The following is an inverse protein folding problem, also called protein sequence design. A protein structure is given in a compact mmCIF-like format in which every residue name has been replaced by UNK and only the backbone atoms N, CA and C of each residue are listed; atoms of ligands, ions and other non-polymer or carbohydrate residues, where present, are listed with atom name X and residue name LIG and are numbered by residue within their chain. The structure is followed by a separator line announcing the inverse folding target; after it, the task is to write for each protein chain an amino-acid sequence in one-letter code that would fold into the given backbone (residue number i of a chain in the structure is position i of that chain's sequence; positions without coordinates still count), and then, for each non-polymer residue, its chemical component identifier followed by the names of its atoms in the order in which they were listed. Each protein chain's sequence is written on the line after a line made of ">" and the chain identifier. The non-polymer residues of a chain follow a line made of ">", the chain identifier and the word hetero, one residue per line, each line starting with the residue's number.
data_IF_527139299626
#
_entry.id   IF_527139299626
#
_cell.length_a   1.000
_cell.length_b   1.000
_cell.length_c   1.000
_cell.angle_alpha   90.00
_cell.angle_beta   90.00
_cell.angle_gamma   90.00
#
_symmetry.space_group_name_H-M   'P 1'
#
loop_
_entity.id
_entity.type
_entity.pdbx_description
1 polymer ?
#
# COMPACT_ATOMS: atom_id res chain seq x y z
N UNK A 1 -3.90 14.82 24.14
CA UNK A 1 -3.66 15.44 22.94
C UNK A 1 -2.63 14.66 22.19
N UNK A 2 -1.57 14.14 22.35
CA UNK A 2 -0.90 13.47 21.17
C UNK A 2 -1.19 12.56 20.32
N UNK A 3 -2.34 11.71 20.52
CA UNK A 3 -2.94 11.13 19.19
C UNK A 3 -3.69 11.86 18.54
N UNK A 4 -4.56 13.00 18.87
CA UNK A 4 -5.22 13.60 18.45
C UNK A 4 -4.30 14.58 17.52
N UNK A 5 -3.20 14.54 17.40
CA UNK A 5 -2.44 15.35 16.72
C UNK A 5 -1.93 14.35 15.66
N UNK A 6 -1.43 13.22 16.27
CA UNK A 6 -0.83 12.22 14.84
C UNK A 6 -1.99 11.93 14.01
N UNK A 7 -3.21 11.74 14.59
CA UNK A 7 -4.58 12.06 13.93
C UNK A 7 -5.00 12.78 12.59
N UNK A 8 -4.72 14.04 13.11
CA UNK A 8 -4.88 15.07 12.42
C UNK A 8 -4.15 15.62 11.04
N UNK A 9 -2.69 15.25 11.85
CA UNK A 9 -1.51 14.73 10.49
C UNK A 9 -2.09 13.98 9.45
N UNK A 10 -2.20 12.52 9.71
CA UNK A 10 -2.55 11.65 8.86
C UNK A 10 -3.46 12.12 8.19
N UNK A 11 -4.59 12.51 8.64
CA UNK A 11 -6.30 12.78 8.02
C UNK A 11 -6.14 14.11 7.05
N UNK A 12 -5.49 14.87 7.90
CA UNK A 12 -4.52 16.43 6.88
C UNK A 12 -3.81 16.08 5.30
N UNK A 13 -3.02 14.84 5.60
CA UNK A 13 -2.55 14.91 4.25
C UNK A 13 -2.87 13.54 3.65
N UNK A 14 -4.13 12.66 3.95
CA UNK A 14 -5.05 11.94 3.14
C UNK A 14 -5.84 12.50 2.44
N UNK A 15 -6.35 13.72 3.26
CA UNK A 15 -7.61 14.94 2.81
C UNK A 15 -6.79 15.89 1.59
N UNK A 16 -5.59 16.45 2.01
CA UNK A 16 -4.50 16.96 0.88
C UNK A 16 -4.30 15.91 -0.36
N UNK A 17 -4.56 15.02 -0.56
CA UNK A 17 -4.25 13.81 -1.32
C UNK A 17 -5.03 13.72 -2.38
N UNK A 18 -6.87 13.91 -1.69
CA UNK A 18 -8.02 13.94 -2.01
C UNK A 18 -8.32 14.61 -2.75
N UNK A 19 -7.54 16.21 -2.89
CA UNK A 19 -7.72 17.28 -3.12
C UNK A 19 -6.75 17.28 -4.43
N UNK A 20 -5.85 16.86 -4.57
CA UNK A 20 -5.07 17.26 -5.57
C UNK A 20 -5.10 15.78 -6.57
N UNK A 21 -5.77 14.44 -6.00
CA UNK A 21 -6.43 13.61 -7.20
C UNK A 21 -7.44 14.13 -8.18
N UNK A 22 -8.06 14.84 -6.97
CA UNK A 22 -9.56 15.75 -8.24
C UNK A 22 -9.19 16.83 -8.73
N UNK A 23 -8.00 17.09 -8.65
CA UNK A 23 -7.02 18.52 -9.56
C UNK A 23 -6.40 17.83 -10.88
N UNK A 24 -6.20 16.58 -10.32
CA UNK A 24 -4.70 15.95 -11.54
C UNK A 24 -5.38 14.60 -11.46
N UNK A 25 -6.43 13.97 -11.77
CA UNK A 25 -7.24 12.57 -11.65
C UNK A 25 -6.01 11.36 -12.64
N UNK A 26 -5.01 11.18 -12.47
CA UNK A 26 -3.97 9.94 -12.28
C UNK A 26 -5.29 8.97 -12.29
N UNK A 27 -5.16 7.64 -12.94
CA UNK A 27 -5.34 6.27 -12.58
C UNK A 27 -5.02 5.40 -11.58
N UNK A 28 -4.69 6.27 -10.76
CA UNK A 28 -4.30 5.65 -9.21
C UNK A 28 -5.39 6.13 -8.41
N UNK A 29 -5.55 5.53 -7.58
CA UNK A 29 -6.10 5.66 -6.26
C UNK A 29 -5.46 6.84 -5.58
N UNK A 30 -6.78 7.96 -4.90
CA UNK A 30 -6.36 9.25 -4.04
C UNK A 30 -5.12 8.60 -2.67
N UNK A 31 -5.20 7.62 -1.94
CA UNK A 31 -4.28 6.92 -1.06
C UNK A 31 -3.03 7.23 -1.60
N UNK A 32 -2.52 7.01 -2.71
CA UNK A 32 -1.12 6.94 -3.20
C UNK A 32 -0.78 8.40 -3.57
N UNK A 33 -1.20 9.55 -3.49
CA UNK A 33 -1.06 10.33 -3.36
C UNK A 33 -0.78 10.94 -2.08
N UNK A 34 -1.31 10.84 -0.67
CA UNK A 34 -1.42 10.40 -0.08
C UNK A 34 -0.03 10.00 0.93
N UNK A 35 0.32 8.62 0.09
CA UNK A 35 1.59 8.26 0.53
C UNK A 35 2.67 8.98 0.10
N UNK A 36 2.81 9.41 -1.08
CA UNK A 36 3.78 10.06 -1.64
C UNK A 36 3.90 11.78 -1.01
N UNK A 37 2.99 12.46 -1.00
CA UNK A 37 3.16 13.46 0.13
C UNK A 37 3.96 13.44 1.43
N UNK A 38 3.53 12.19 2.12
CA UNK A 38 3.68 11.85 3.04
C UNK A 38 5.04 11.39 3.73
N UNK A 39 5.82 11.08 2.53
CA UNK A 39 6.59 10.77 2.26
C UNK A 39 7.66 11.64 1.83
N UNK A 40 7.10 12.25 1.25
CA UNK A 40 8.12 13.73 0.96
C UNK A 40 7.88 14.54 2.16
N UNK A 41 6.94 15.15 2.99
CA UNK A 41 6.76 15.49 4.38
C UNK A 41 7.85 14.82 5.42
N UNK A 42 8.13 13.28 5.53
CA UNK A 42 8.99 12.63 6.37
C UNK A 42 10.55 12.87 5.75
N UNK A 43 10.67 13.07 4.00
CA UNK A 43 11.59 12.78 3.67
C UNK A 43 12.33 14.81 4.04
N UNK A 44 11.87 15.55 3.71
CA UNK A 44 11.93 16.94 4.01
C UNK A 44 11.54 17.08 5.95
N UNK A 45 11.60 16.54 6.45
CA UNK A 45 11.61 16.44 8.19
C UNK A 45 10.50 17.39 8.40
N UNK A 46 9.60 18.26 7.43
CA UNK A 46 8.60 18.69 7.81
C UNK A 46 7.74 18.03 9.27
N UNK A 47 7.41 16.39 8.83
CA UNK A 47 6.85 15.88 10.13
C UNK A 47 8.04 14.49 10.74
N UNK A 48 8.00 14.54 11.85
CA UNK A 48 9.00 13.73 12.54
C UNK A 48 8.00 12.48 12.72
N UNK A 49 8.75 10.93 12.42
CA UNK A 49 8.28 9.62 12.38
C UNK A 49 7.33 9.72 13.68
N UNK A 50 7.91 10.52 14.77
CA UNK A 50 7.24 9.71 16.17
C UNK A 50 5.63 10.99 16.26
N UNK A 51 5.57 11.37 15.35
CA UNK A 51 4.44 12.13 15.22
C UNK A 51 3.39 11.82 14.45
N UNK A 52 3.61 10.30 13.77
CA UNK A 52 2.36 9.73 12.87
C UNK A 52 2.43 8.11 13.55
N UNK A 53 4.02 7.68 13.68
CA UNK A 53 4.03 6.14 14.52
C UNK A 53 2.91 5.55 14.94
N UNK A 54 2.74 6.07 16.24
CA UNK A 54 2.12 5.46 17.29
C UNK A 54 0.56 5.23 16.78
N UNK A 55 -0.11 6.32 16.17
CA UNK A 55 -1.50 6.37 15.53
C UNK A 55 -1.41 5.84 14.31
N UNK A 56 -0.09 5.93 13.70
CA UNK A 56 -0.53 5.07 12.51
C UNK A 56 -0.47 3.77 12.49
N UNK A 57 0.58 3.40 13.78
CA UNK A 57 0.48 1.70 13.73
C UNK A 57 -0.77 1.24 14.84
N UNK A 58 -1.42 1.65 15.49
CA UNK A 58 -2.63 1.52 16.16
C UNK A 58 -3.52 1.36 14.67
N UNK A 59 -3.61 2.29 13.71
CA UNK A 59 -4.49 2.27 12.74
C UNK A 59 -4.08 0.83 11.53
N UNK A 60 -2.99 0.58 11.54
CA UNK A 60 -2.86 -0.45 10.81
C UNK A 60 -3.15 -1.70 11.47
N UNK A 61 -2.97 -1.44 12.93
CA UNK A 61 -3.68 -2.92 13.92
C UNK A 61 -5.35 -3.06 14.09
N UNK A 62 -6.10 -2.18 13.67
CA UNK A 62 -7.52 -2.00 13.52
C UNK A 62 -8.21 -2.40 12.04
N UNK A 63 -6.78 -2.26 11.09
CA UNK A 63 -6.99 -2.51 9.41
C UNK A 63 -7.67 -3.80 8.95
N UNK A 64 -7.40 -4.87 9.99
CA UNK A 64 -8.84 -5.87 9.73
C UNK A 64 -10.04 -5.89 9.72
N UNK A 65 -10.33 -5.75 10.85
CA UNK A 65 -11.58 -4.85 11.83
C UNK A 65 -12.32 -4.14 10.48
N UNK A 66 -11.48 -2.81 10.10
CA UNK A 66 -12.07 -2.61 8.78
C UNK A 66 -12.55 -3.32 7.50
N UNK A 67 -11.57 -4.16 7.29
CA UNK A 67 -12.38 -4.85 6.23
C UNK A 67 -13.93 -5.28 6.13
N UNK A 68 -14.00 -5.92 7.45
CA UNK A 68 -15.15 -6.52 7.56
C UNK A 68 -16.54 -6.00 6.88
N UNK A 69 -16.69 -4.42 6.83
CA UNK A 69 -17.86 -4.37 5.71
C UNK A 69 -17.20 -4.76 4.31
N UNK A 70 -16.65 -4.61 4.01
CA UNK A 70 -16.39 -4.97 2.77
C UNK A 70 -16.11 -6.05 2.48
N UNK A 71 -16.00 -6.90 3.49
CA UNK A 71 -16.67 -8.93 3.27
C UNK A 71 -17.90 -8.63 3.52
N UNK A 72 -18.55 -8.15 4.57
CA UNK A 72 -20.35 -8.06 4.04
C UNK A 72 -20.02 -8.12 3.01
N UNK A 73 -19.96 -7.40 2.42
CA UNK A 73 -20.61 -6.53 0.98
C UNK A 73 -20.86 -7.03 -0.28
N UNK A 74 -19.68 -8.25 -0.09
CA UNK A 74 -19.50 -9.33 -0.83
C UNK A 74 -20.07 -10.27 -1.20
N UNK A 75 -20.93 -10.48 0.26
CA UNK A 75 -22.20 -11.27 0.08
C UNK A 75 -23.34 -10.72 -0.73
N UNK A 76 -23.15 -9.72 -1.01
CA UNK A 76 -24.85 -8.92 -2.41
C UNK A 76 -24.04 -9.76 -3.38
N UNK A 77 -22.89 -10.12 -3.54
CA UNK A 77 -22.48 -10.50 -4.77
C UNK A 77 -22.44 -12.15 -5.06
N UNK A 78 -22.44 -12.47 -3.86
CA UNK A 78 -22.73 -14.22 -3.71
C UNK A 78 -23.03 -15.14 -4.66
N UNK A 79 -24.31 -14.41 -5.42
CA UNK A 79 -24.72 -15.57 -6.29
C UNK A 79 -23.90 -15.60 -7.77
N UNK A 80 -23.36 -14.58 -7.97
CA UNK A 80 -22.35 -14.66 -9.25
C UNK A 80 -21.02 -15.12 -8.86
N UNK A 81 -20.61 -14.97 -7.64
CA UNK A 81 -19.43 -15.67 -7.02
C UNK A 81 -19.48 -17.46 -6.56
N UNK A 82 -20.43 -17.84 -6.41
CA UNK A 82 -20.51 -18.96 -6.47
C UNK A 82 -19.95 -20.06 -7.12
N UNK A 83 -20.35 -19.15 -8.51
CA UNK A 83 -20.31 -20.04 -9.74
C UNK A 83 -18.43 -20.54 -10.12
N UNK A 84 -17.81 -19.39 -9.14
CA UNK A 84 -16.30 -19.54 -9.81
C UNK A 84 -15.45 -19.13 -8.68
N UNK A 85 -16.12 -19.31 -7.27
CA UNK A 85 -15.03 -19.18 -6.51
C UNK A 85 -14.15 -20.67 -6.16
N UNK A 86 -13.98 -21.56 -6.42
CA UNK A 86 -12.61 -22.52 -7.04
C UNK A 86 -11.50 -21.60 -7.86
N UNK A 87 -12.49 -21.08 -8.86
CA UNK A 87 -11.46 -20.78 -9.98
C UNK A 87 -11.00 -19.19 -9.12
N UNK A 88 -11.16 -18.50 -8.33
CA UNK A 88 -11.13 -17.77 -7.54
C UNK A 88 -9.90 -18.07 -6.79
N UNK A 89 -10.32 -19.21 -5.98
CA UNK A 89 -8.81 -19.68 -4.84
C UNK A 89 -7.89 -19.71 -5.77
N UNK A 90 -8.67 -20.55 -6.73
CA UNK A 90 -6.93 -21.60 -7.57
C UNK A 90 -5.79 -20.09 -8.38
N UNK A 91 -6.70 -19.43 -8.97
CA UNK A 91 -6.13 -18.13 -10.07
C UNK A 91 -5.16 -17.18 -8.42
N UNK A 92 -5.75 -16.82 -7.64
CA UNK A 92 -5.37 -15.88 -6.77
C UNK A 92 -3.92 -16.82 -6.01
N UNK A 93 -4.12 -18.09 -5.73
CA UNK A 93 -2.59 -18.80 -5.31
C UNK A 93 -1.95 -18.95 -6.49
N UNK A 94 -1.83 -18.91 -7.60
CA UNK A 94 -0.46 -19.11 -8.37
C UNK A 94 -0.69 -18.18 -8.95
N UNK A 95 -1.46 -17.03 -9.24
CA UNK A 95 -0.55 -15.93 -9.55
C UNK A 95 0.00 -15.17 -8.07
N UNK A 96 -0.26 -15.04 -6.95
CA UNK A 96 0.76 -14.78 -6.57
C UNK A 96 1.74 -15.36 -6.14
N UNK A 97 2.23 -16.74 -6.28
CA UNK A 97 3.40 -17.18 -6.21
C UNK A 97 3.98 -17.11 -7.02
N UNK A 98 3.71 -17.01 -8.88
CA UNK A 98 4.24 -16.55 -9.92
C UNK A 98 4.52 -15.02 -9.96
N UNK A 99 3.93 -14.01 -9.20
CA UNK A 99 4.42 -12.86 -9.01
C UNK A 99 5.42 -12.62 -8.35
N UNK A 100 5.69 -13.33 -6.93
CA UNK A 100 6.49 -13.51 -6.09
C UNK A 100 7.65 -14.05 -6.67
N UNK A 101 7.94 -15.09 -7.79
CA UNK A 101 8.89 -15.48 -8.00
C UNK A 101 9.85 -14.96 -8.99
N UNK A 102 8.60 -14.03 -9.91
CA UNK A 102 8.81 -13.33 -11.25
C UNK A 102 9.61 -12.19 -10.71
N UNK A 103 9.14 -11.57 -9.94
CA UNK A 103 9.54 -10.48 -9.08
C UNK A 103 11.13 -10.61 -8.39
N UNK A 104 10.79 -11.43 -7.50
CA UNK A 104 12.15 -12.03 -6.92
C UNK A 104 13.42 -12.30 -7.56
N UNK A 105 13.12 -13.42 -9.02
CA UNK A 105 13.95 -13.53 -9.52
C UNK A 105 14.46 -12.61 -10.64
N UNK A 106 13.72 -11.19 -11.12
CA UNK A 106 14.04 -9.88 -11.60
C UNK A 106 14.75 -9.00 -10.58
N UNK A 107 14.14 -8.92 -9.41
CA UNK A 107 15.50 -8.15 -8.49
C UNK A 107 16.70 -8.83 -8.60
N UNK A 108 16.58 -10.16 -7.75
CA UNK A 108 17.85 -11.06 -8.00
C UNK A 108 18.86 -10.61 -8.96
N UNK A 109 18.67 -10.72 -10.63
CA UNK A 109 19.20 -10.95 -11.60
C UNK A 109 19.67 -9.47 -11.94
N UNK A 110 18.97 -8.30 -11.34
CA UNK A 110 19.29 -6.74 -11.70
C UNK A 110 20.83 -6.65 -10.16
N UNK A 111 20.35 -7.12 -8.99
CA UNK A 111 21.39 -7.30 -8.16
C UNK A 111 22.56 -7.92 -8.33
N UNK A 112 22.69 -8.81 -8.64
CA UNK A 112 23.98 -9.68 -8.96
C UNK A 112 24.92 -9.08 -10.53
N UNK A 113 24.14 -8.56 -11.49
CA UNK A 113 24.25 -8.02 -12.54
C UNK A 113 25.13 -6.75 -12.30
N UNK A 114 24.72 -5.94 -11.03
CA UNK A 114 25.16 -4.90 -10.37
C UNK A 114 26.83 -5.43 -9.37
N UNK A 115 26.86 -6.74 -9.19
CA UNK A 115 27.97 -6.83 -8.39
C UNK A 115 29.06 -7.62 -9.31
N UNK A 116 28.77 -8.26 -10.05
CA UNK A 116 29.94 -8.28 -11.40
C UNK A 116 30.23 -7.44 -12.29
N UNK A 117 30.09 -6.45 -12.23
CA UNK A 117 29.95 -5.10 -12.70
C UNK A 117 31.08 -4.16 -11.99
N UNK A 118 30.96 -4.64 -10.48
CA UNK A 118 31.43 -3.79 -9.87
C UNK A 118 33.15 -4.35 -9.24
N UNK A 119 33.02 -5.79 -9.41
CA UNK A 119 34.19 -6.67 -9.43
C UNK A 119 35.59 -7.04 -10.59
N UNK A 120 34.75 -6.49 -11.73
CA UNK A 120 35.65 -6.27 -12.93
C UNK A 120 35.95 -4.74 -12.85
N UNK A 121 35.60 -3.72 -12.15
CA UNK A 121 36.57 -2.71 -11.83
C UNK A 121 37.00 -1.92 -10.67
N UNK A 122 37.63 -3.17 -10.31
CA UNK A 122 38.36 -3.54 -9.18
C UNK A 122 40.03 -4.17 -9.79
#
# INVERSE_FOLDING_TARGET
>A
MKYMNQVGIILGITFLGEMIHSIIPLPIPASIYGLIIMLFCLYFKLVKVENVKQTGGFLIEIMPLMFIPAAVGLLTAWKDLKSIWITIIIITILTTIIVMAVTGKTVQAIISKDKDRKVERK
#
